data_IF_802614416380
#
_entry.id   IF_802614416380
#
_cell.length_a   1.000
_cell.length_b   1.000
_cell.length_c   1.000
_cell.angle_alpha   90.00
_cell.angle_beta   90.00
_cell.angle_gamma   90.00
#
_symmetry.space_group_name_H-M   'P 1'
#
loop_
_entity.id
_entity.type
_entity.pdbx_description
1 polymer ?
#
# COMPACT_ATOMS: atom_id res chain seq x y z
N UNK A 1 -17.34 -17.52 5.62
CA UNK A 1 -18.24 -16.33 4.87
C UNK A 1 -16.45 -15.54 4.54
N UNK A 2 -15.90 -16.11 3.39
CA UNK A 2 -14.84 -14.94 2.49
C UNK A 2 -15.41 -14.16 1.79
N UNK A 3 -15.70 -12.67 2.28
CA UNK A 3 -16.26 -11.67 1.69
C UNK A 3 -15.20 -11.23 0.42
N UNK A 4 -15.72 -11.50 -0.65
CA UNK A 4 -14.66 -10.97 -2.10
C UNK A 4 -15.02 -9.02 -2.27
N UNK A 5 -13.37 -9.29 -2.63
CA UNK A 5 -12.76 -7.54 -2.67
C UNK A 5 -14.21 -7.57 -4.21
N UNK A 6 -15.19 -6.35 -3.93
CA UNK A 6 -16.19 -5.93 -5.18
C UNK A 6 -14.69 -5.95 -6.62
N UNK A 7 -15.28 -7.08 -7.71
CA UNK A 7 -14.92 -6.34 -8.99
C UNK A 7 -14.82 -5.45 -9.73
N UNK A 8 -15.32 -4.56 -9.40
CA UNK A 8 -15.45 -2.99 -9.58
C UNK A 8 -14.49 -1.85 -8.37
N UNK A 9 -14.01 -2.34 -7.77
CA UNK A 9 -13.20 -1.78 -6.57
C UNK A 9 -11.83 -1.20 -7.46
N UNK A 10 -11.18 0.05 -7.67
CA UNK A 10 -10.21 0.55 -8.30
C UNK A 10 -8.78 0.46 -7.44
N UNK A 11 -8.06 -0.04 -7.93
CA UNK A 11 -6.52 -0.19 -7.02
C UNK A 11 -5.76 0.77 -7.79
N UNK A 12 -5.06 1.20 -7.45
CA UNK A 12 -4.14 2.81 -7.53
C UNK A 12 -2.88 1.84 -6.88
N UNK A 13 -1.39 2.42 -7.78
CA UNK A 13 -0.46 1.76 -7.23
C UNK A 13 0.59 3.09 -7.83
N UNK A 14 0.49 3.53 -6.82
CA UNK A 14 0.98 5.20 -6.27
C UNK A 14 2.51 5.04 -5.90
N UNK A 15 3.71 4.30 -6.76
CA UNK A 15 5.20 4.20 -6.59
C UNK A 15 5.43 4.15 -7.83
N UNK A 16 6.29 5.15 -8.58
CA UNK A 16 7.05 5.06 -9.30
C UNK A 16 8.45 3.69 -9.31
N UNK A 17 8.42 3.64 -8.19
CA UNK A 17 9.42 2.60 -7.81
C UNK A 17 9.05 1.13 -8.47
N UNK A 18 7.49 1.17 -7.18
CA UNK A 18 6.85 0.08 -7.40
C UNK A 18 6.14 -0.19 -9.12
N UNK A 19 5.76 0.57 -9.50
CA UNK A 19 5.90 0.31 -10.98
C UNK A 19 7.13 -0.26 -12.09
N UNK A 20 7.74 0.32 -11.91
CA UNK A 20 9.43 0.03 -11.75
C UNK A 20 9.83 -1.25 -12.08
N UNK A 21 9.55 -1.60 -10.77
CA UNK A 21 9.37 -3.40 -10.14
C UNK A 21 8.77 -4.16 -10.59
N UNK A 22 7.65 -3.59 -11.02
CA UNK A 22 6.33 -4.33 -11.78
C UNK A 22 6.83 -4.60 -12.80
N UNK A 23 7.19 -3.78 -13.78
CA UNK A 23 7.67 -3.89 -15.41
C UNK A 23 8.95 -4.87 -15.71
N UNK A 24 9.58 -4.64 -14.64
CA UNK A 24 11.15 -5.66 -14.68
C UNK A 24 10.18 -7.06 -14.53
N UNK A 25 9.32 -7.49 -13.56
CA UNK A 25 9.26 -8.62 -12.89
C UNK A 25 8.29 -9.36 -13.87
N UNK A 26 7.38 -8.14 -15.08
CA UNK A 26 6.76 -8.53 -16.09
C UNK A 26 7.51 -9.47 -17.43
N UNK A 27 8.66 -8.54 -17.34
CA UNK A 27 10.01 -8.94 -18.25
C UNK A 27 10.54 -9.91 -18.25
N UNK A 28 10.53 -10.44 -17.03
CA UNK A 28 11.36 -11.84 -16.19
C UNK A 28 10.60 -12.86 -15.95
N UNK A 29 9.15 -13.46 -16.66
CA UNK A 29 8.26 -14.44 -16.39
C UNK A 29 8.91 -15.85 -16.54
N UNK A 30 10.71 -15.68 -16.95
CA UNK A 30 11.24 -16.68 -16.94
C UNK A 30 11.47 -17.44 -15.39
N UNK A 31 11.77 -16.11 -14.61
CA UNK A 31 12.31 -16.20 -13.35
C UNK A 31 11.12 -16.95 -12.14
N UNK A 32 9.98 -17.03 -12.38
CA UNK A 32 8.93 -17.52 -11.57
C UNK A 32 8.94 -19.09 -11.36
N UNK A 33 7.98 -19.57 -10.43
CA UNK A 33 7.60 -20.82 -10.03
C UNK A 33 6.80 -21.92 -11.12
N UNK A 34 6.55 -23.02 -11.65
CA UNK A 34 5.25 -23.22 -12.63
C UNK A 34 4.33 -23.10 -12.60
N UNK A 35 4.39 -22.78 -10.90
CA UNK A 35 2.73 -22.50 -10.45
C UNK A 35 2.03 -21.16 -10.93
N UNK A 36 2.96 -20.18 -10.51
CA UNK A 36 2.72 -18.87 -11.06
C UNK A 36 3.12 -18.61 -12.37
N UNK A 37 4.10 -19.09 -13.23
CA UNK A 37 3.44 -19.30 -14.87
C UNK A 37 2.71 -19.56 -15.39
N UNK A 38 1.84 -20.70 -14.95
CA UNK A 38 0.46 -21.33 -15.02
C UNK A 38 -0.51 -20.07 -14.77
N UNK A 39 -0.75 -18.92 -14.00
CA UNK A 39 -1.16 -17.97 -13.66
C UNK A 39 -1.26 -16.92 -14.80
N UNK A 40 -0.11 -16.62 -15.38
CA UNK A 40 0.43 -15.80 -16.08
C UNK A 40 -0.68 -15.94 -17.78
N UNK A 41 -1.00 -17.35 -17.49
CA UNK A 41 -1.55 -17.80 -19.00
C UNK A 41 -2.96 -17.85 -19.33
N UNK A 42 -3.52 -18.22 -18.09
CA UNK A 42 -4.90 -17.75 -17.61
C UNK A 42 -5.41 -16.45 -17.50
N UNK A 43 -6.96 -16.68 -17.24
CA UNK A 43 -7.67 -15.31 -17.13
C UNK A 43 -7.54 -14.45 -15.42
N UNK A 44 -6.48 -14.81 -14.77
CA UNK A 44 -6.23 -14.92 -13.73
C UNK A 44 -4.37 -13.75 -13.55
N UNK A 45 -3.92 -13.50 -14.31
CA UNK A 45 -3.04 -12.72 -14.92
C UNK A 45 -2.72 -11.71 -13.84
N UNK A 46 -2.15 -11.61 -12.89
CA UNK A 46 -1.93 -10.39 -11.83
C UNK A 46 -1.32 -9.10 -12.54
N UNK A 47 -0.83 -9.36 -12.98
CA UNK A 47 -0.47 -7.85 -14.12
C UNK A 47 -1.45 -7.43 -15.27
N UNK A 48 -2.61 -8.49 -15.58
CA UNK A 48 -3.43 -7.92 -16.10
C UNK A 48 -4.66 -7.45 -15.09
N UNK A 49 -4.52 -7.66 -13.79
CA UNK A 49 -5.87 -7.20 -13.21
C UNK A 49 -6.26 -5.79 -13.79
N UNK A 50 -7.56 -6.07 -14.42
CA UNK A 50 -8.48 -4.79 -14.71
C UNK A 50 -8.49 -3.91 -13.65
N UNK A 51 -8.72 -4.16 -12.22
CA UNK A 51 -8.67 -3.05 -11.48
C UNK A 51 -7.06 -2.48 -11.33
N UNK A 52 -5.67 -2.65 -11.44
CA UNK A 52 -4.77 -1.91 -11.05
C UNK A 52 -4.57 -0.75 -12.76
N UNK A 53 -4.47 0.44 -11.56
CA UNK A 53 -3.98 1.41 -12.29
C UNK A 53 -2.64 2.09 -11.45
N UNK A 54 -1.81 1.92 -12.43
CA UNK A 54 -0.36 2.70 -12.27
C UNK A 54 -0.25 3.74 -12.55
N UNK A 55 0.02 4.76 -11.37
CA UNK A 55 0.27 5.99 -11.18
C UNK A 55 1.30 6.18 -12.08
N UNK A 56 1.83 7.18 -12.74
CA UNK A 56 3.23 7.95 -13.19
C UNK A 56 3.60 9.16 -12.65
N UNK A 57 2.16 9.93 -13.29
CA UNK A 57 2.65 11.18 -12.90
C UNK A 57 1.86 11.61 -11.46
N UNK A 58 2.57 12.65 -10.82
CA UNK A 58 2.63 13.80 -9.22
C UNK A 58 1.05 14.01 -9.26
N UNK A 59 0.46 14.85 -10.63
CA UNK A 59 -1.07 15.21 -10.35
C UNK A 59 -1.87 14.16 -10.34
N UNK A 60 -1.43 12.93 -11.07
CA UNK A 60 -1.90 11.98 -10.85
C UNK A 60 -2.31 11.56 -9.89
N UNK A 61 -1.51 11.42 -8.76
CA UNK A 61 -1.20 11.02 -7.57
C UNK A 61 -2.11 12.21 -6.76
N UNK A 62 -2.17 13.36 -6.83
CA UNK A 62 -2.68 14.51 -6.49
C UNK A 62 -3.95 14.48 -6.67
N UNK A 63 -4.48 14.04 -7.61
CA UNK A 63 -5.76 13.63 -8.08
C UNK A 63 -6.56 12.20 -7.01
N UNK A 64 -5.86 11.80 -6.93
CA UNK A 64 -5.97 11.05 -6.09
C UNK A 64 -6.58 10.84 -4.65
N UNK A 65 -6.08 11.91 -4.14
CA UNK A 65 -6.66 12.69 -3.02
C UNK A 65 -8.35 12.87 -3.02
N UNK A 66 -8.87 13.36 -4.03
CA UNK A 66 -9.79 13.82 -4.32
C UNK A 66 -10.80 12.95 -5.01
N UNK A 67 -10.48 11.92 -5.03
CA UNK A 67 -11.07 10.41 -5.77
C UNK A 67 -12.49 10.15 -4.45
N UNK A 68 -13.63 10.27 -5.47
CA UNK A 68 -15.20 10.15 -4.98
C UNK A 68 -15.03 8.55 -5.14
N UNK A 69 -15.76 8.02 -3.88
CA UNK A 69 -16.05 6.31 -3.68
C UNK A 69 -14.53 5.56 -2.93
N UNK A 70 -15.02 4.21 -2.98
CA UNK A 70 -13.93 3.24 -2.25
C UNK A 70 -12.89 3.24 -3.53
N UNK A 71 -11.75 3.31 -2.91
CA UNK A 71 -10.83 2.79 -3.67
C UNK A 71 -9.36 2.21 -2.98
N UNK A 72 -8.74 1.41 -3.53
CA UNK A 72 -7.28 1.07 -2.96
C UNK A 72 -6.30 1.77 -3.49
N UNK A 73 -5.24 2.74 -2.44
CA UNK A 73 -4.18 3.34 -2.82
C UNK A 73 -2.98 2.46 -2.57
N UNK A 74 -2.16 1.96 -3.11
CA UNK A 74 -1.15 0.98 -2.53
C UNK A 74 0.42 1.93 -3.18
N UNK A 75 0.96 2.48 -2.23
CA UNK A 75 1.85 3.75 -1.87
C UNK A 75 3.31 3.31 -1.61
N UNK A 76 4.09 3.06 -1.78
CA UNK A 76 5.50 3.03 -1.43
C UNK A 76 6.45 4.11 -0.51
N UNK A 77 6.17 3.72 0.62
CA UNK A 77 7.90 4.27 1.23
C UNK A 77 7.73 3.33 2.66
N UNK A 78 8.32 2.67 2.70
CA UNK A 78 8.10 1.33 3.75
C UNK A 78 7.65 1.94 5.18
N UNK A 79 7.67 3.03 5.57
CA UNK A 79 8.13 3.36 6.97
C UNK A 79 7.10 5.24 6.80
N UNK A 80 6.54 5.41 6.25
CA UNK A 80 5.39 6.92 5.95
C UNK A 80 6.01 7.62 5.56
N UNK A 81 7.89 7.88 6.22
CA UNK A 81 8.97 8.89 6.72
C UNK A 81 8.55 9.80 5.48
N UNK A 82 8.86 9.02 4.10
CA UNK A 82 8.84 10.40 2.71
C UNK A 82 7.93 9.63 1.39
N UNK A 83 8.12 10.55 0.64
CA UNK A 83 7.55 10.31 -0.75
C UNK A 83 5.88 10.72 -0.78
N UNK A 84 5.10 9.69 -1.71
CA UNK A 84 3.66 10.16 -2.06
C UNK A 84 2.63 9.70 -0.74
N UNK A 85 3.09 8.37 0.26
CA UNK A 85 2.23 7.96 1.01
C UNK A 85 2.52 9.20 2.00
N UNK A 86 2.86 10.50 2.34
CA UNK A 86 2.60 11.78 3.48
C UNK A 86 1.47 12.20 2.90
N UNK A 87 1.50 12.85 1.59
CA UNK A 87 0.13 13.54 1.01
C UNK A 87 -1.31 12.51 0.98
N UNK A 88 -0.91 11.01 0.87
CA UNK A 88 -2.23 10.57 1.04
C UNK A 88 -2.65 10.55 2.37
N UNK A 89 -1.18 10.38 3.67
CA UNK A 89 -1.62 10.49 4.80
C UNK A 89 -2.21 11.92 5.73
N UNK A 90 -1.67 12.50 5.25
CA UNK A 90 -1.78 14.14 5.30
C UNK A 90 -3.57 14.18 5.08
N UNK A 91 -4.10 13.77 3.88
CA UNK A 91 -5.65 14.13 3.39
C UNK A 91 -6.44 13.20 3.87
N UNK A 92 -5.94 11.94 4.37
CA UNK A 92 -6.99 10.72 4.65
C UNK A 92 -6.80 10.46 6.24
N UNK A 93 -5.93 10.52 6.81
CA UNK A 93 -5.88 9.91 8.35
C UNK A 93 -6.87 11.01 9.31
N UNK A 94 -7.27 11.99 9.23
CA UNK A 94 -8.37 12.39 10.32
C UNK A 94 -9.86 11.66 10.05
N UNK A 95 -10.57 11.06 8.35
CA UNK A 95 -11.41 10.70 7.81
C UNK A 95 -11.68 9.21 8.85
N UNK A 96 -12.85 8.75 9.72
CA UNK A 96 -12.59 7.36 10.54
C UNK A 96 -13.62 6.61 9.47
N UNK A 97 -13.49 6.76 7.87
CA UNK A 97 -14.11 6.19 7.29
C UNK A 97 -13.15 5.24 6.69
N UNK A 98 -11.92 5.74 6.49
CA UNK A 98 -10.29 4.92 5.63
C UNK A 98 -10.24 4.63 7.11
N UNK A 99 -9.23 3.80 6.24
CA UNK A 99 -8.52 2.32 6.67
C UNK A 99 -6.75 1.97 6.62
N UNK A 100 -5.77 2.22 7.00
CA UNK A 100 -4.86 2.18 7.06
C UNK A 100 -4.44 0.61 7.14
N UNK A 101 -3.91 0.31 6.17
CA UNK A 101 -3.10 -1.09 6.05
C UNK A 101 -1.74 -0.83 6.25
N UNK A 102 -1.59 -1.89 7.03
CA UNK A 102 0.34 -2.41 7.59
C UNK A 102 0.46 -2.62 6.68
N UNK A 103 1.84 -3.32 5.71
CA UNK A 103 2.26 -4.48 5.14
C UNK A 103 3.71 -4.54 5.59
N UNK A 104 3.86 -5.71 6.91
CA UNK A 104 5.39 -5.47 7.02
C UNK A 104 5.90 -5.27 8.40
N UNK A 105 6.96 -4.56 8.65
CA UNK A 105 7.60 -4.31 9.98
C UNK A 105 7.93 -2.80 10.28
N UNK A 106 7.22 -2.06 11.15
CA UNK A 106 7.97 -0.53 11.37
C UNK A 106 8.82 -0.14 12.62
N UNK A 107 9.50 0.36 11.88
CA UNK A 107 11.00 0.74 12.64
C UNK A 107 10.63 1.75 13.72
N UNK A 108 11.52 1.57 14.85
CA UNK A 108 10.88 2.58 16.01
C UNK A 108 11.39 3.75 15.33
N UNK A 109 10.42 4.70 16.17
CA UNK A 109 10.60 6.40 15.74
C UNK A 109 10.32 6.96 14.82
N UNK A 110 9.73 5.92 13.86
CA UNK A 110 9.31 6.31 12.20
C UNK A 110 7.51 6.87 12.79
N UNK A 111 6.88 7.18 12.08
CA UNK A 111 6.17 8.11 11.67
C UNK A 111 5.00 6.69 11.56
N UNK A 112 5.37 6.04 10.52
CA UNK A 112 4.16 4.62 10.62
C UNK A 112 4.48 3.84 11.99
N UNK A 113 5.21 3.50 12.81
CA UNK A 113 5.32 3.21 14.00
C UNK A 113 4.47 3.65 14.73
N UNK A 114 4.99 5.07 14.87
CA UNK A 114 3.69 5.82 15.86
C UNK A 114 1.68 5.49 15.60
N UNK A 115 1.60 5.65 14.26
CA UNK A 115 0.58 5.16 13.47
C UNK A 115 0.11 4.13 14.01
N UNK A 116 1.13 2.85 13.89
CA UNK A 116 1.07 1.04 14.33
C UNK A 116 0.47 1.60 15.69
N UNK A 117 1.32 2.27 16.61
CA UNK A 117 1.05 2.07 18.29
C UNK A 117 0.21 3.21 18.84
N UNK A 118 -0.92 3.43 17.64
CA UNK A 118 -2.16 4.18 18.51
C UNK A 118 -2.14 5.41 18.70
N UNK A 119 -1.20 6.15 17.94
CA UNK A 119 -0.81 7.81 18.36
C UNK A 119 -2.41 8.07 17.93
N UNK A 120 -2.82 9.23 19.18
CA UNK A 120 -3.99 9.93 18.87
C UNK A 120 -3.67 11.39 17.43
N UNK A 121 -2.46 11.91 17.70
CA UNK A 121 -1.92 12.43 17.04
C UNK A 121 -0.69 12.32 16.04
N UNK A 122 -0.64 12.70 14.97
CA UNK A 122 1.17 12.67 14.40
C UNK A 122 1.16 13.91 13.75
N UNK A 123 2.39 14.21 13.47
CA UNK A 123 3.08 15.33 12.93
C UNK A 123 3.59 14.94 11.52
N UNK A 124 2.34 15.54 10.34
CA UNK A 124 2.60 15.25 8.68
C UNK A 124 3.54 16.75 8.30
N UNK A 125 4.84 16.30 7.32
CA UNK A 125 4.82 17.98 7.55
C UNK A 125 5.31 18.79 8.39
N UNK A 126 4.45 20.04 8.37
CA UNK A 126 5.10 21.08 9.44
C UNK A 126 3.01 21.45 10.43
N UNK A 127 1.96 20.48 9.85
CA UNK A 127 0.85 19.67 10.95
C UNK A 127 0.84 18.80 11.49
N UNK A 128 0.01 19.29 12.60
CA UNK A 128 -0.39 17.63 13.29
C UNK A 128 -1.81 17.73 12.81
N UNK A 129 -2.04 16.29 13.04
CA UNK A 129 -3.59 15.49 12.14
C UNK A 129 -4.05 14.59 13.71
N UNK A 130 -5.41 14.74 13.27
CA UNK A 130 -5.69 13.74 14.29
C UNK A 130 -5.58 12.46 13.77
N UNK A 131 -5.69 11.05 14.44
CA UNK A 131 -5.69 10.03 13.67
C UNK A 131 -7.12 9.13 14.09
N UNK A 132 -8.19 9.65 13.27
CA UNK A 132 -9.11 8.39 13.07
C UNK A 132 -9.59 7.76 12.61
N UNK A 133 -8.69 7.48 11.59
CA UNK A 133 -8.51 6.37 10.62
C UNK A 133 -8.40 5.25 11.28
N UNK A 134 -9.35 3.60 10.66
CA UNK A 134 -8.21 2.54 11.38
C UNK A 134 -7.58 2.48 11.20
N UNK A 135 -6.34 1.44 12.02
CA UNK A 135 -5.35 1.29 11.71
C UNK A 135 -5.53 -0.46 11.76
N UNK A 136 -4.83 -1.38 10.57
CA UNK A 136 -5.03 -2.60 10.87
C UNK A 136 -3.52 -3.02 10.32
N UNK A 137 -3.01 -4.05 10.41
CA UNK A 137 -1.98 -4.73 11.34
C UNK A 137 -1.52 -5.85 9.77
N UNK A 138 -1.39 -6.21 8.86
CA UNK A 138 -1.37 -7.52 8.45
C UNK A 138 0.12 -8.36 8.85
N UNK A 139 0.17 -9.33 9.53
CA UNK A 139 1.60 -9.71 10.12
C UNK A 139 1.98 -10.89 8.70
N UNK A 140 1.18 -11.19 7.88
CA UNK A 140 0.87 -12.53 7.02
C UNK A 140 1.73 -12.49 5.42
N UNK A 141 1.85 -11.12 5.14
CA UNK A 141 2.57 -10.74 4.23
C UNK A 141 4.15 -10.43 3.90
N UNK A 142 5.19 -10.77 4.80
CA UNK A 142 6.63 -10.64 5.20
C UNK A 142 6.18 -11.83 3.95
N UNK A 143 7.49 -11.81 3.12
CA UNK A 143 8.15 -12.49 2.25
C UNK A 143 9.53 -13.44 3.41
N UNK A 144 9.34 -13.44 4.34
CA UNK A 144 10.56 -13.96 4.98
C UNK A 144 9.48 -14.34 6.59
N UNK A 145 9.59 -16.13 6.40
CA UNK A 145 9.16 -16.69 7.21
C UNK A 145 10.78 -17.03 7.83
N UNK A 146 11.22 -16.52 8.57
CA UNK A 146 12.48 -16.32 9.66
C UNK A 146 12.54 -15.98 10.66
N UNK A 147 11.66 -16.23 11.81
CA UNK A 147 12.08 -15.98 13.33
C UNK A 147 13.23 -15.37 13.37
N UNK A 148 14.58 -15.56 13.10
CA UNK A 148 16.40 -15.29 13.50
C UNK A 148 17.19 -14.39 12.65
N UNK A 149 16.45 -14.40 11.61
CA UNK A 149 16.86 -12.71 10.60
C UNK A 149 16.33 -11.53 10.20
N UNK A 150 17.10 -10.57 10.24
CA UNK A 150 16.70 -9.55 9.83
C UNK A 150 16.46 -8.45 10.79
N UNK A 151 17.40 -7.72 11.67
CA UNK A 151 17.86 -6.19 11.90
C UNK A 151 17.90 -5.57 10.21
N UNK A 152 18.01 -6.12 9.33
CA UNK A 152 18.80 -5.82 8.38
C UNK A 152 17.98 -6.34 6.91
N UNK A 153 16.74 -5.83 6.32
CA UNK A 153 16.37 -5.82 5.01
C UNK A 153 14.63 -4.71 5.23
N UNK A 154 14.73 -3.49 4.59
CA UNK A 154 13.77 -2.46 3.93
C UNK A 154 13.08 -3.20 2.76
N UNK A 155 11.97 -3.72 3.30
CA UNK A 155 10.97 -3.55 2.76
C UNK A 155 9.71 -4.02 3.35
N UNK A 156 9.71 -2.89 3.41
CA UNK A 156 7.73 -2.64 4.35
C UNK A 156 6.81 -1.72 3.04
N UNK A 157 5.95 -2.44 2.56
CA UNK A 157 5.00 -1.98 1.34
C UNK A 157 3.79 -1.34 2.31
N UNK A 158 3.31 -0.06 1.93
CA UNK A 158 2.17 0.52 2.83
C UNK A 158 1.00 0.03 1.42
N UNK A 159 -0.03 -0.58 2.24
CA UNK A 159 -1.10 -0.83 1.30
C UNK A 159 -2.49 0.49 2.54
N UNK A 160 -2.91 1.68 1.75
CA UNK A 160 -3.85 2.34 1.80
C UNK A 160 -5.43 1.51 1.13
N UNK A 161 -6.15 1.29 2.62
CA UNK A 161 -7.62 0.88 1.98
C UNK A 161 -8.48 2.32 1.89
N UNK A 162 -8.81 3.08 0.91
CA UNK A 162 -10.05 4.06 1.19
C UNK A 162 -11.19 3.62 0.83
N UNK A 163 -12.00 3.46 1.96
CA UNK A 163 -13.63 3.10 1.71
C UNK A 163 -14.66 4.12 2.19
N UNK A 164 -14.81 5.12 1.24
CA UNK A 164 -15.51 6.01 0.97
C UNK A 164 -17.19 5.57 0.27
N UNK A 165 -18.45 5.67 1.11
CA UNK A 165 -19.33 5.20 0.50
C UNK A 165 -20.18 6.40 -0.23
#
# INVERSE_FOLDING_TARGET
HEKKIPDNLPVFLDSPLANAITDIFKQHIELYDKEIKALFKGPHNPFTMRQLKQTTDVEESKNLNFFIGPCIIISASGMCEAGRIRHHLKNNIEDPKNTIVVVGYMAENTMGRKIVDGAKQIKIFDHMYDVKANVVIMESFSALECRRCLKALHCTSFVWLRYNK
#
